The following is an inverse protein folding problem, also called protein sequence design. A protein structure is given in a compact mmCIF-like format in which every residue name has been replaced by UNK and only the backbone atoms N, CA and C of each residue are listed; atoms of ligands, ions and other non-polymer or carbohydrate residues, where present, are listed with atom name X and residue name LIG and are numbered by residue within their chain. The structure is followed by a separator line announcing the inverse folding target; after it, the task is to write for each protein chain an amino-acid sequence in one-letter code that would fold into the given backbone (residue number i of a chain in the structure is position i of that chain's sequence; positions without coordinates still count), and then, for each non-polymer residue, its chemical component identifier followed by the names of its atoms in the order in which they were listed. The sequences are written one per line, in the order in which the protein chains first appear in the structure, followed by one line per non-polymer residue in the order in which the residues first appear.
data_IF_659731245782
#
_entry.id   IF_659731245782
#
_cell.length_a   1.000
_cell.length_b   1.000
_cell.length_c   1.000
_cell.angle_alpha   90.00
_cell.angle_beta   90.00
_cell.angle_gamma   90.00
#
_symmetry.space_group_name_H-M   'P 1'
#
loop_
_entity.id
_entity.type
_entity.pdbx_description
1 polymer ?
#
# COMPACT_ATOMS: atom_id res chain seq x y z
N UNK A 1 13.58 -7.72 -6.34
CA UNK A 1 12.89 -6.77 -5.59
C UNK A 1 12.22 -5.70 -6.97
N UNK A 2 11.17 -5.50 -7.15
CA UNK A 2 9.91 -4.45 -7.78
C UNK A 2 9.67 -3.43 -6.32
N UNK A 3 9.10 -2.49 -7.61
CA UNK A 3 8.76 -1.13 -6.82
C UNK A 3 6.65 -1.08 -7.37
N UNK A 4 6.13 -0.94 -6.27
CA UNK A 4 4.82 -1.08 -6.36
C UNK A 4 4.10 0.08 -5.88
N UNK A 5 2.96 0.68 -6.65
CA UNK A 5 2.18 1.50 -6.23
C UNK A 5 1.11 1.51 -5.40
N UNK A 6 0.43 1.49 -3.96
CA UNK A 6 -0.40 0.95 -2.95
C UNK A 6 -1.17 2.06 -2.93
N UNK A 7 -2.26 1.87 -3.86
CA UNK A 7 -3.53 2.66 -4.00
C UNK A 7 -4.29 2.57 -2.38
N UNK A 8 -4.38 3.58 -1.58
CA UNK A 8 -5.51 3.49 -0.22
C UNK A 8 -6.45 4.60 0.36
N UNK A 9 -7.55 4.39 1.16
CA UNK A 9 -8.09 5.16 1.83
C UNK A 9 -7.66 5.54 3.17
N UNK A 10 -7.43 6.85 3.40
CA UNK A 10 -7.60 7.32 4.91
C UNK A 10 -8.18 8.27 5.26
N UNK A 11 -9.12 8.17 6.24
CA UNK A 11 -9.86 9.44 6.77
C UNK A 11 -10.56 10.24 5.97
N UNK A 12 -11.28 8.78 4.53
CA UNK A 12 -12.06 9.42 3.13
C UNK A 12 -11.32 10.09 2.58
N UNK A 13 -9.76 9.84 2.57
CA UNK A 13 -8.95 10.67 1.06
C UNK A 13 -8.47 9.49 0.97
N UNK A 14 -8.41 9.34 -0.71
CA UNK A 14 -7.60 8.62 -1.36
C UNK A 14 -6.60 9.07 -1.79
N UNK A 15 -5.22 8.11 -1.51
CA UNK A 15 -3.45 8.80 -1.86
C UNK A 15 -2.74 7.43 -2.22
N UNK A 16 -1.82 7.56 -3.07
CA UNK A 16 -0.97 6.42 -3.21
C UNK A 16 0.29 6.76 -2.83
N UNK A 17 0.87 5.44 -2.19
CA UNK A 17 2.39 5.19 -1.99
C UNK A 17 3.55 3.98 -2.46
N UNK A 18 4.42 4.53 -3.22
CA UNK A 18 5.55 3.30 -3.10
C UNK A 18 6.44 2.47 -2.63
N UNK A 19 5.71 1.05 -2.49
CA UNK A 19 6.55 0.22 -1.86
C UNK A 19 7.60 -0.68 -2.68
N UNK A 20 8.70 -1.01 -2.18
CA UNK A 20 9.69 -1.89 -2.64
C UNK A 20 9.01 -3.26 -2.10
N UNK A 21 8.93 -4.08 -2.54
CA UNK A 21 8.46 -5.31 -2.64
C UNK A 21 8.74 -7.12 -3.57
N UNK A 22 8.84 -8.53 -2.50
CA UNK A 22 8.94 -9.14 -4.20
C UNK A 22 7.41 -9.34 -4.24
N UNK A 23 6.25 -9.48 -4.15
CA UNK A 23 5.20 -9.25 -4.60
C UNK A 23 4.16 -8.13 -4.64
N UNK A 24 2.72 -8.38 -5.43
CA UNK A 24 1.76 -7.47 -4.57
C UNK A 24 1.45 -7.47 -3.54
N UNK A 25 1.36 -8.58 -2.76
CA UNK A 25 0.23 -8.99 -2.11
C UNK A 25 2.13 -9.09 -0.70
N UNK A 26 2.99 -8.44 -0.78
CA UNK A 26 3.87 -8.34 -0.19
C UNK A 26 4.09 -7.05 0.25
N UNK A 27 3.80 -6.00 -0.91
CA UNK A 27 3.56 -4.38 -0.78
C UNK A 27 2.13 -4.16 0.01
N UNK A 28 1.43 -5.06 0.02
CA UNK A 28 -0.26 -4.41 0.46
C UNK A 28 0.35 -4.82 2.57
N UNK A 29 1.32 -6.06 2.46
CA UNK A 29 1.54 -6.28 4.34
C UNK A 29 2.57 -5.47 4.45
N UNK A 30 3.45 -5.09 3.77
CA UNK A 30 4.23 -3.84 4.34
C UNK A 30 3.44 -2.91 4.50
N UNK A 31 2.88 -2.26 3.64
CA UNK A 31 1.75 -1.33 3.54
C UNK A 31 0.88 -1.48 4.71
N UNK A 32 0.38 -2.29 5.03
CA UNK A 32 -0.38 -2.48 6.20
C UNK A 32 0.22 -2.30 7.74
N UNK A 33 1.21 -3.27 7.61
CA UNK A 33 1.96 -2.80 9.40
C UNK A 33 3.03 -1.54 9.19
N UNK A 34 2.94 -0.40 8.54
CA UNK A 34 3.66 0.92 8.22
C UNK A 34 2.38 2.01 8.89
N UNK A 35 1.00 1.26 8.27
CA UNK A 35 -0.16 2.13 8.76
C UNK A 35 -1.29 1.70 9.66
N UNK A 36 -0.79 0.47 10.69
CA UNK A 36 -1.49 0.14 11.27
C UNK A 36 -2.45 0.67 12.01
N UNK A 37 -2.20 1.91 13.12
CA UNK A 37 -2.83 2.58 13.82
C UNK A 37 -3.61 3.85 12.96
N UNK A 38 -3.18 4.14 11.87
CA UNK A 38 -3.56 5.37 10.57
C UNK A 38 -5.27 4.52 10.30
N UNK A 39 -5.82 3.38 10.25
CA UNK A 39 -6.86 3.03 9.43
C UNK A 39 -6.91 3.21 8.25
N UNK A 40 -5.71 2.75 7.90
CA UNK A 40 -5.59 3.17 6.18
C UNK A 40 -6.09 1.70 5.58
N UNK A 41 -6.96 2.08 4.48
CA UNK A 41 -7.53 0.98 3.69
C UNK A 41 -6.58 0.39 2.01
N UNK A 42 -6.16 -0.22 1.95
CA UNK A 42 -5.82 -0.46 0.60
C UNK A 42 -6.99 -0.80 -0.55
N UNK A 43 -6.66 -0.26 -1.22
CA UNK A 43 -7.39 -0.41 -2.52
C UNK A 43 -7.39 -0.99 -3.72
N UNK A 44 -6.14 -1.10 -3.68
CA UNK A 44 -5.17 -1.64 -4.91
C UNK A 44 -4.09 -1.60 -4.87
N UNK A 45 -3.28 -2.59 -5.71
CA UNK A 45 -1.66 -2.66 -5.59
C UNK A 45 -1.39 -3.01 -6.78
N UNK A 46 -0.22 -2.09 -7.66
CA UNK A 46 -0.31 -2.11 -8.90
C UNK A 46 1.31 -2.33 -9.00
N UNK A 47 2.15 -3.36 -10.07
CA UNK A 47 3.48 -3.27 -10.20
C UNK A 47 3.48 -1.96 -11.30
N UNK A 48 4.91 -1.13 -10.99
CA UNK A 48 5.35 -0.33 -11.92
C UNK A 48 6.23 -0.70 -13.00
#
# INVERSE_FOLDING_TARGET
MALYEVTYELRGETASEMIEAGSPVEAARIFTEQHAEAGAVVLCVVRQ
#
